data_IF_645882382807
#
_entry.id   IF_645882382807
#
_cell.length_a   1.000
_cell.length_b   1.000
_cell.length_c   1.000
_cell.angle_alpha   90.00
_cell.angle_beta   90.00
_cell.angle_gamma   90.00
#
_symmetry.space_group_name_H-M   'P 1'
#
loop_
_entity.id
_entity.type
_entity.pdbx_description
1 polymer ?
#
# COMPACT_ATOMS: atom_id res chain seq x y z
N UNK A 1 2.08 23.23 -15.50
CA UNK A 1 1.04 22.75 -14.78
C UNK A 1 0.80 23.59 -13.65
N UNK A 2 -0.64 23.37 -13.34
CA UNK A 2 -1.12 25.05 -12.78
C UNK A 2 -0.46 25.02 -11.18
N UNK A 3 -0.04 25.62 -10.69
CA UNK A 3 -0.03 25.48 -9.26
C UNK A 3 -0.45 25.24 -8.68
N UNK A 4 -1.95 25.96 -8.67
CA UNK A 4 -3.12 26.31 -7.83
C UNK A 4 -4.19 24.81 -7.25
N UNK A 5 -3.45 23.74 -7.65
CA UNK A 5 -4.13 22.36 -7.53
C UNK A 5 -2.90 21.91 -6.03
N UNK A 6 -1.78 21.92 -6.11
CA UNK A 6 -0.59 21.48 -5.04
C UNK A 6 -1.36 22.41 -3.91
N UNK A 7 -1.49 23.68 -3.70
CA UNK A 7 -1.85 24.62 -2.36
C UNK A 7 -3.29 23.75 -1.78
N UNK A 8 -4.32 23.63 -2.54
CA UNK A 8 -5.49 22.95 -2.05
C UNK A 8 -5.27 21.33 -1.59
N UNK A 9 -4.14 20.37 -1.81
CA UNK A 9 -3.75 19.57 -1.48
C UNK A 9 -2.79 19.49 0.01
N UNK A 10 -1.67 20.49 0.23
CA UNK A 10 -1.31 20.54 0.91
C UNK A 10 -2.23 21.44 2.62
N UNK A 11 -3.31 22.05 1.96
CA UNK A 11 -4.74 22.53 2.99
C UNK A 11 -5.28 21.22 3.76
N UNK A 12 -5.37 19.99 2.82
CA UNK A 12 -5.49 18.69 2.94
C UNK A 12 -5.03 17.89 3.81
N UNK A 13 -3.44 18.74 4.56
CA UNK A 13 -2.34 17.43 4.92
C UNK A 13 -3.07 17.66 6.75
N UNK A 14 -3.27 16.23 7.32
CA UNK A 14 -3.71 15.70 8.74
C UNK A 14 -5.22 15.90 8.18
N UNK A 15 -5.68 16.13 7.71
CA UNK A 15 -7.24 16.08 7.03
C UNK A 15 -7.81 14.49 6.97
N UNK A 16 -8.72 13.45 7.32
CA UNK A 16 -9.23 12.70 6.69
C UNK A 16 -10.14 12.61 5.51
N UNK A 17 -9.42 12.07 4.19
CA UNK A 17 -10.01 12.11 2.68
C UNK A 17 -10.65 11.03 2.70
N UNK A 18 -11.23 10.83 1.03
CA UNK A 18 -11.05 10.17 0.10
C UNK A 18 -10.48 10.11 -1.09
N UNK A 19 -9.98 9.54 -1.24
CA UNK A 19 -9.18 9.97 -2.51
C UNK A 19 -10.03 8.76 -3.67
N UNK A 20 -10.06 9.75 -4.84
CA UNK A 20 -10.59 8.68 -6.05
C UNK A 20 -12.34 8.45 -5.34
N UNK A 21 -13.34 9.11 -5.85
CA UNK A 21 -14.81 8.94 -5.33
C UNK A 21 -15.30 7.43 -5.77
N UNK A 22 -15.08 6.76 -6.63
CA UNK A 22 -14.99 5.23 -6.86
C UNK A 22 -13.74 4.55 -7.46
N UNK A 23 -14.56 3.35 -7.82
CA UNK A 23 -13.36 2.40 -8.78
C UNK A 23 -12.23 1.83 -8.26
N UNK A 24 -11.43 0.75 -8.72
CA UNK A 24 -10.04 0.23 -7.79
C UNK A 24 -9.65 0.49 -7.32
N UNK A 25 -8.78 1.90 -7.05
CA UNK A 25 -7.94 2.94 -6.99
C UNK A 25 -8.68 4.09 -5.51
N UNK A 26 -10.17 3.27 -5.30
CA UNK A 26 -10.85 4.54 -4.44
C UNK A 26 -10.29 4.06 -3.43
N UNK A 27 -9.91 4.88 -2.51
CA UNK A 27 -9.25 5.02 -1.05
C UNK A 27 -9.66 5.71 0.27
N UNK A 28 -9.78 5.46 1.20
CA UNK A 28 -9.95 6.55 2.67
C UNK A 28 -8.82 6.59 2.93
N UNK A 29 -8.38 7.89 3.87
CA UNK A 29 -7.31 7.65 5.03
C UNK A 29 -7.01 9.56 5.24
N UNK A 30 -5.89 9.69 6.13
CA UNK A 30 -5.71 11.01 6.44
C UNK A 30 -4.15 11.22 5.50
N UNK A 31 -4.32 12.35 4.85
CA UNK A 31 -3.04 12.74 4.39
C UNK A 31 -1.66 13.29 4.91
N UNK A 32 -0.80 12.89 5.15
CA UNK A 32 0.31 12.79 5.45
C UNK A 32 1.50 13.59 4.75
N UNK A 33 1.61 13.94 4.16
CA UNK A 33 2.18 14.41 3.02
C UNK A 33 2.24 14.80 1.84
N UNK A 34 2.02 15.76 0.77
CA UNK A 34 2.36 16.30 -0.12
C UNK A 34 3.30 16.67 -1.32
N UNK A 35 4.05 15.77 -2.06
CA UNK A 35 5.01 16.22 -2.67
C UNK A 35 5.00 16.86 -4.24
N UNK A 36 6.10 17.34 -4.55
CA UNK A 36 5.81 17.89 -6.16
C UNK A 36 4.67 17.11 -7.06
N UNK A 37 5.52 15.64 -6.91
CA UNK A 37 4.46 14.85 -8.53
C UNK A 37 3.33 13.29 -7.98
N UNK A 38 3.98 13.70 -5.96
CA UNK A 38 2.73 12.64 -5.51
C UNK A 38 2.15 13.15 -4.20
N UNK A 39 1.46 12.01 -3.54
CA UNK A 39 1.12 12.71 -1.69
C UNK A 39 1.19 11.41 -1.32
N UNK A 40 1.21 11.19 -0.07
CA UNK A 40 0.81 10.27 0.96
C UNK A 40 -0.14 10.03 2.04
N UNK A 41 -0.85 8.88 1.59
CA UNK A 41 -2.05 8.40 2.61
C UNK A 41 -1.89 7.70 3.23
N UNK A 42 -1.71 7.73 4.52
CA UNK A 42 -2.13 6.51 5.67
C UNK A 42 -3.60 6.16 5.89
N UNK A 43 -4.10 5.14 5.83
CA UNK A 43 -5.12 4.64 5.73
C UNK A 43 -5.36 4.40 7.19
N UNK A 44 -6.87 4.06 7.69
CA UNK A 44 -6.84 3.26 9.12
C UNK A 44 -6.26 2.67 9.86
N UNK A 45 -5.77 1.55 9.04
CA UNK A 45 -4.41 0.71 9.23
C UNK A 45 -2.97 1.04 9.82
N UNK A 46 -2.70 2.06 9.17
CA UNK A 46 -1.49 2.49 9.42
C UNK A 46 -0.77 2.94 8.42
N UNK A 47 -1.19 1.81 7.52
CA UNK A 47 -0.35 1.88 5.73
C UNK A 47 -0.13 2.98 5.33
N UNK A 48 1.00 3.14 4.22
CA UNK A 48 1.16 4.35 3.77
C UNK A 48 1.39 3.83 2.51
N UNK A 49 0.77 4.89 1.90
CA UNK A 49 0.02 4.35 0.23
C UNK A 49 0.51 6.18 -0.55
N UNK A 50 1.55 5.94 -1.36
CA UNK A 50 2.01 7.35 -1.81
C UNK A 50 0.83 7.21 -3.64
N UNK A 51 0.92 8.20 -3.72
CA UNK A 51 -0.22 7.97 -4.85
C UNK A 51 0.54 9.28 -5.97
N UNK A 52 0.33 9.30 -6.99
CA UNK A 52 0.62 10.43 -8.08
C UNK A 52 -0.44 11.13 -8.30
N UNK A 53 0.08 12.67 -8.15
CA UNK A 53 -0.92 13.34 -8.61
C UNK A 53 -1.45 13.44 -10.11
N UNK A 54 -0.70 13.06 -11.17
CA UNK A 54 -1.02 12.73 -12.57
C UNK A 54 -2.89 12.19 -12.31
N UNK A 55 -2.60 10.92 -11.82
CA UNK A 55 -3.71 9.92 -11.67
C UNK A 55 -4.71 10.15 -10.48
N UNK A 56 -4.37 11.18 -10.39
CA UNK A 56 -5.52 11.81 -8.85
C UNK A 56 -6.49 12.28 -9.72
N UNK A 57 -7.88 11.63 -9.69
CA UNK A 57 -9.16 12.30 -10.62
C UNK A 57 -10.13 12.94 -9.27
N UNK A 58 -10.25 13.06 -8.00
CA UNK A 58 -10.75 13.16 -6.92
C UNK A 58 -10.54 13.36 -5.85
N UNK A 59 -10.74 14.34 -5.20
CA UNK A 59 -10.45 14.18 -3.39
C UNK A 59 -11.60 14.29 -2.79
N UNK A 60 -11.81 14.05 -1.84
CA UNK A 60 -13.08 14.70 -0.80
C UNK A 60 -12.91 14.70 0.41
N UNK A 61 -12.78 15.74 1.30
CA UNK A 61 -13.07 15.92 2.44
C UNK A 61 -14.36 15.92 2.63
N UNK A 62 -14.73 14.97 3.92
CA UNK A 62 -16.53 15.81 4.34
C UNK A 62 -16.27 16.65 5.45
N UNK A 63 -17.24 17.70 4.69
CA UNK A 63 -17.01 18.95 5.24
C UNK A 63 -17.98 19.21 7.12
N UNK A 64 -18.67 17.54 7.58
CA UNK A 64 -19.22 17.21 8.86
C UNK A 64 -17.58 17.10 9.55
N UNK A 65 -16.44 16.84 9.19
CA UNK A 65 -15.57 16.02 9.88
C UNK A 65 -14.72 16.79 10.42
N UNK A 66 -15.03 18.07 10.80
CA UNK A 66 -13.80 19.03 11.73
C UNK A 66 -12.97 18.45 12.95
N UNK A 67 -12.70 17.61 12.57
CA UNK A 67 -11.62 17.01 13.54
C UNK A 67 -10.52 17.28 13.17
N UNK A 68 -9.91 18.00 14.54
CA UNK A 68 -8.19 17.96 14.17
C UNK A 68 -7.99 17.04 14.96
N UNK A 69 -7.35 16.32 14.14
CA UNK A 69 -6.43 15.51 14.08
C UNK A 69 -5.31 15.78 15.02
N UNK A 70 -4.83 15.68 15.87
CA UNK A 70 -3.71 16.30 16.66
C UNK A 70 -2.47 14.67 15.72
N UNK A 71 -2.41 15.28 14.15
CA UNK A 71 -1.22 14.31 13.94
C UNK A 71 0.33 14.93 14.66
N UNK A 72 0.98 13.73 15.07
CA UNK A 72 2.27 14.10 15.56
C UNK A 72 2.54 14.26 13.90
N UNK A 73 3.56 15.04 13.76
CA UNK A 73 3.83 15.29 12.42
C UNK A 73 5.01 14.66 12.28
N UNK A 74 4.62 13.40 12.20
CA UNK A 74 6.01 11.93 11.76
C UNK A 74 6.33 12.78 10.58
N UNK A 75 7.80 13.29 10.55
CA UNK A 75 8.61 13.86 8.98
C UNK A 75 8.64 12.46 8.60
N UNK A 76 7.35 11.97 7.69
CA UNK A 76 7.89 11.27 6.63
C UNK A 76 9.13 11.61 5.66
N UNK A 77 10.14 11.15 5.67
CA UNK A 77 10.92 11.42 4.55
C UNK A 77 10.26 11.04 3.30
N UNK A 78 10.38 12.20 2.50
CA UNK A 78 9.43 12.55 1.34
C UNK A 78 10.76 12.32 0.24
N UNK A 79 10.59 12.08 -0.26
CA UNK A 79 11.84 11.98 -1.42
C UNK A 79 10.88 13.38 -2.55
N UNK A 80 12.17 13.51 -3.33
CA UNK A 80 11.93 14.96 -4.11
C UNK A 80 10.54 14.63 -5.36
N UNK A 81 10.73 13.62 -5.61
CA UNK A 81 9.61 12.94 -6.87
C UNK A 81 9.92 11.62 -6.66
N UNK A 82 8.69 10.79 -7.07
CA UNK A 82 8.14 10.08 -7.55
C UNK A 82 9.42 8.68 -7.73
N UNK A 83 10.27 9.43 -8.83
CA UNK A 83 10.99 8.24 -9.36
C UNK A 83 11.70 8.70 -7.96
N UNK A 84 12.68 9.30 -7.55
CA UNK A 84 13.13 9.12 -6.11
C UNK A 84 12.53 7.79 -5.04
N UNK A 85 11.18 8.81 -4.78
CA UNK A 85 10.58 7.48 -3.97
C UNK A 85 10.65 6.18 -4.39
N UNK A 86 10.41 5.52 -5.80
CA UNK A 86 10.63 4.36 -6.32
C UNK A 86 11.67 3.68 -6.25
N UNK A 87 12.98 4.95 -6.37
CA UNK A 87 14.50 4.22 -6.03
C UNK A 87 14.71 3.95 -4.65
N UNK A 88 14.09 4.69 -3.29
CA UNK A 88 14.02 4.31 -2.25
C UNK A 88 13.31 3.12 -2.03
N UNK A 89 12.83 1.99 -2.74
CA UNK A 89 11.74 0.88 -2.28
C UNK A 89 13.15 -0.42 -3.31
N UNK A 90 13.73 0.13 -3.59
CA UNK A 90 14.73 -1.05 -4.62
C UNK A 90 15.16 -2.16 -3.44
N UNK A 91 15.00 -3.34 -4.03
CA UNK A 91 14.82 -4.60 -2.84
C UNK A 91 14.21 -4.31 -1.92
N UNK A 92 12.84 -3.79 -1.99
CA UNK A 92 11.95 -4.00 -1.24
C UNK A 92 10.65 -4.37 -1.90
N UNK A 93 9.89 -5.88 -1.10
CA UNK A 93 8.47 -5.48 -1.42
C UNK A 93 7.60 -4.76 -1.36
N UNK A 94 6.98 -4.60 -2.88
CA UNK A 94 5.84 -3.34 -2.96
C UNK A 94 4.60 -3.90 -3.60
N UNK A 95 3.37 -3.22 -3.53
CA UNK A 95 2.39 -3.29 -3.95
C UNK A 95 2.22 -2.17 -4.87
N UNK A 96 2.22 -2.03 -6.22
CA UNK A 96 1.56 -1.57 -7.51
C UNK A 96 0.51 -1.45 -7.61
N UNK A 97 -0.48 -0.46 -7.49
CA UNK A 97 -1.57 -0.02 -8.08
C UNK A 97 -2.96 -0.98 -6.82
N UNK A 98 -3.51 -0.33 -6.33
CA UNK A 98 -4.65 -1.18 -5.41
C UNK A 98 -5.42 -1.98 -5.67
N UNK A 99 -6.02 -1.71 -6.77
CA UNK A 99 -7.05 -2.73 -6.89
C UNK A 99 -7.23 -3.05 -9.30
N UNK A 100 -8.08 -3.81 -9.50
CA UNK A 100 -7.94 -4.00 -10.81
C UNK A 100 -6.82 -4.52 -11.35
N UNK A 101 -7.20 -5.40 -12.53
CA UNK A 101 -6.46 -5.83 -13.40
C UNK A 101 -5.10 -5.15 -13.36
N UNK A 102 -4.31 -4.17 -13.06
CA UNK A 102 -2.95 -3.44 -13.49
C UNK A 102 -2.49 -3.46 -12.15
N UNK A 103 -2.74 -4.31 -10.74
CA UNK A 103 -2.52 -4.28 -9.25
C UNK A 103 -1.77 -5.45 -9.31
N UNK A 104 0.06 -5.37 -8.90
CA UNK A 104 0.87 -6.31 -8.88
C UNK A 104 1.35 -6.22 -7.70
N UNK A 105 1.77 -7.21 -6.77
CA UNK A 105 2.57 -7.21 -5.87
C UNK A 105 4.11 -8.14 -6.03
N UNK A 106 5.48 -7.62 -5.82
CA UNK A 106 6.51 -8.37 -5.56
C UNK A 106 7.67 -7.40 -5.14
N UNK A 107 9.12 -7.80 -5.49
CA UNK A 107 10.07 -7.39 -5.23
C UNK A 107 10.51 -5.97 -6.15
N UNK A 108 10.59 -5.05 -5.78
CA UNK A 108 11.54 -3.45 -6.78
C UNK A 108 12.71 -3.92 -7.06
N UNK A 109 13.09 -4.19 -8.34
CA UNK A 109 14.68 -4.60 -8.38
C UNK A 109 15.35 -3.48 -9.14
N UNK A 110 14.53 -2.85 -9.85
CA UNK A 110 15.27 -1.61 -10.17
C UNK A 110 14.35 -0.27 -10.46
N UNK A 111 14.92 0.57 -10.89
CA UNK A 111 14.13 1.90 -11.40
C UNK A 111 14.76 2.51 -12.67
N UNK A 112 14.21 2.53 -13.74
CA UNK A 112 14.96 3.10 -14.84
C UNK A 112 14.28 3.23 -15.95
N UNK A 113 15.11 4.88 -16.65
CA UNK A 113 14.11 5.19 -18.30
C UNK A 113 12.48 5.07 -18.36
N UNK A 114 12.03 5.68 -16.91
CA UNK A 114 10.56 6.11 -16.72
C UNK A 114 10.09 4.16 -16.59
N UNK A 115 10.71 3.39 -16.16
CA UNK A 115 9.95 2.13 -15.77
C UNK A 115 10.45 1.73 -14.66
N UNK A 116 9.85 0.70 -13.80
CA UNK A 116 10.49 -0.26 -12.68
C UNK A 116 10.72 -1.58 -12.85
N UNK A 117 11.19 -2.18 -12.73
CA UNK A 117 11.43 -3.88 -12.89
C UNK A 117 10.94 -4.36 -11.46
N UNK A 118 10.32 -5.33 -11.82
CA UNK A 118 9.33 -6.37 -10.95
C UNK A 118 9.16 -7.45 -10.43
N UNK A 119 10.52 -7.93 -9.27
CA UNK A 119 10.61 -9.57 -9.71
C UNK A 119 8.83 -10.24 -9.30
N UNK A 120 8.60 -10.82 -9.48
CA UNK A 120 6.85 -11.78 -9.25
C UNK A 120 7.62 -12.66 -9.43
N UNK A 121 7.38 -13.80 -8.08
CA UNK A 121 7.79 -15.10 -8.72
C UNK A 121 8.74 -15.44 -8.93
N UNK A 122 8.31 -16.23 -10.08
CA UNK A 122 9.51 -16.72 -11.31
C UNK A 122 9.65 -15.47 -12.52
N UNK A 123 8.57 -14.36 -12.67
CA UNK A 123 8.88 -13.72 -13.39
C UNK A 123 9.42 -12.39 -13.42
N UNK A 124 9.85 -11.54 -14.18
CA UNK A 124 10.47 -10.50 -14.47
C UNK A 124 9.41 -9.57 -15.20
N UNK A 125 8.91 -8.31 -14.45
CA UNK A 125 7.49 -7.56 -15.19
C UNK A 125 8.34 -6.74 -15.24
N UNK A 126 8.48 -5.55 -16.79
CA UNK A 126 8.59 -4.06 -16.44
C UNK A 126 7.65 -3.19 -16.91
N UNK A 127 7.39 -2.05 -15.84
CA UNK A 127 6.13 -1.49 -15.90
C UNK A 127 6.61 0.29 -16.26
N UNK A 128 5.42 0.54 -16.68
CA UNK A 128 6.20 2.00 -17.31
C UNK A 128 5.61 2.99 -15.90
N UNK A 129 6.37 3.84 -14.89
CA UNK A 129 6.00 4.71 -14.14
C UNK A 129 4.83 5.54 -14.54
N UNK A 130 4.44 6.02 -15.76
CA UNK A 130 3.53 6.62 -16.18
C UNK A 130 1.84 5.93 -15.82
N UNK A 131 2.30 4.73 -15.51
CA UNK A 131 1.06 3.99 -15.46
C UNK A 131 0.76 3.39 -14.14
N UNK A 132 2.03 3.56 -13.24
CA UNK A 132 1.06 3.74 -11.35
C UNK A 132 0.80 4.77 -11.36
N UNK A 133 -0.28 4.10 -10.71
CA UNK A 133 -1.29 4.90 -10.15
C UNK A 133 -0.78 5.33 -8.48
N UNK A 134 -0.61 4.32 -7.67
CA UNK A 134 -0.25 4.05 -6.29
C UNK A 134 1.33 3.15 -6.21
N UNK A 135 1.82 3.34 -5.44
CA UNK A 135 2.87 2.26 -4.65
C UNK A 135 2.08 2.71 -2.85
N UNK A 136 2.50 1.01 -2.61
CA UNK A 136 2.36 0.55 -0.96
C UNK A 136 3.73 0.08 -0.71
N UNK A 137 4.33 0.62 0.12
CA UNK A 137 5.24 -0.35 0.63
C UNK A 137 5.24 -0.99 2.35
N UNK A 138 5.56 -1.88 2.20
CA UNK A 138 5.59 -2.97 3.57
C UNK A 138 6.56 -2.96 4.07
N UNK A 139 7.10 -2.05 5.32
CA UNK A 139 8.99 -1.88 6.03
C UNK A 139 9.28 -3.35 6.29
N UNK A 140 8.14 -4.79 6.45
CA UNK A 140 8.20 -5.78 7.13
C UNK A 140 9.55 -6.56 6.88
N UNK A 141 9.35 -6.37 5.59
CA UNK A 141 9.47 -6.61 4.23
C UNK A 141 11.61 -6.30 3.82
N UNK A 142 11.94 -5.11 4.33
CA UNK A 142 13.34 -5.09 4.10
C UNK A 142 14.21 -5.15 5.06
N UNK A 143 13.70 -5.52 6.54
CA UNK A 143 15.15 -6.01 6.83
C UNK A 143 15.55 -7.55 5.68
N UNK A 144 17.27 -6.97 6.01
CA UNK A 144 18.35 -7.92 5.29
C UNK A 144 17.91 -9.09 5.75
N UNK A 145 18.12 -9.90 4.79
CA UNK A 145 17.82 -11.31 4.67
C UNK A 145 19.08 -11.85 5.82
N UNK A 146 19.34 -12.62 6.73
CA UNK A 146 19.78 -12.97 7.70
C UNK A 146 19.19 -14.46 7.52
N UNK A 147 20.00 -15.28 7.07
CA UNK A 147 19.71 -16.49 6.86
C UNK A 147 19.91 -17.19 8.38
N UNK A 148 18.95 -17.72 8.95
CA UNK A 148 18.43 -18.85 9.99
C UNK A 148 17.64 -19.68 9.53
N UNK A 149 17.91 -20.74 8.76
CA UNK A 149 17.37 -22.06 9.12
C UNK A 149 17.50 -22.46 10.62
N UNK A 150 15.96 -22.59 10.78
CA UNK A 150 15.22 -23.79 11.34
C UNK A 150 14.40 -24.76 11.14
N UNK A 151 14.55 -26.30 10.35
CA UNK A 151 14.01 -27.11 9.64
C UNK A 151 13.43 -27.87 11.54
N UNK A 152 12.03 -27.63 11.46
CA UNK A 152 11.58 -28.55 12.69
C UNK A 152 10.39 -29.79 11.91
N UNK A 153 10.66 -30.91 11.86
CA UNK A 153 10.23 -31.88 11.06
C UNK A 153 8.93 -32.44 12.52
N UNK A 154 8.02 -33.25 12.06
CA UNK A 154 6.77 -33.79 12.33
C UNK A 154 7.16 -34.44 13.94
N UNK A 155 5.80 -34.31 14.71
CA UNK A 155 5.29 -35.10 15.98
C UNK A 155 3.97 -35.49 15.89
N UNK A 156 3.52 -36.65 15.37
CA UNK A 156 2.22 -36.98 15.93
C UNK A 156 1.80 -37.71 17.77
N UNK A 157 1.18 -37.48 17.72
CA UNK A 157 0.49 -38.42 18.48
C UNK A 157 -1.08 -38.28 19.17
N UNK A 158 -2.09 -39.37 18.55
CA UNK A 158 -3.07 -39.83 19.05
C UNK A 158 -3.71 -39.42 20.33
N UNK A 159 -5.30 -39.15 20.57
CA UNK A 159 -6.29 -39.19 21.57
C UNK A 159 -7.73 -39.73 21.02
N UNK A 160 -7.95 -41.17 21.66
CA UNK A 160 -9.03 -41.77 21.14
C UNK A 160 -9.81 -41.25 22.36
N UNK A 161 -11.46 -40.92 22.08
CA UNK A 161 -12.45 -41.36 22.55
C UNK A 161 -13.44 -41.86 21.98
N UNK A 162 -14.26 -43.27 22.10
CA UNK A 162 -15.57 -43.51 21.48
C UNK A 162 -16.48 -43.00 22.70
N UNK A 163 -17.55 -41.95 21.87
CA UNK A 163 -18.83 -42.06 22.99
C UNK A 163 -20.08 -42.27 22.00
N UNK A 164 -20.82 -43.79 21.54
CA UNK A 164 -21.66 -43.97 20.98
C UNK A 164 -22.77 -43.53 21.42
N UNK A 165 -24.00 -43.07 20.81
CA UNK A 165 -25.38 -43.01 21.38
C UNK A 165 -26.63 -43.12 19.97
N UNK A 166 -27.38 -44.22 19.85
CA UNK A 166 -28.28 -44.16 18.79
C UNK A 166 -29.27 -43.39 19.53
N UNK A 167 -30.37 -42.72 18.40
CA UNK A 167 -31.61 -43.39 18.38
C UNK A 167 -32.26 -42.91 16.87
N UNK A 168 -32.85 -44.15 16.70
CA UNK A 168 -33.70 -44.11 15.31
C UNK A 168 -35.01 -43.20 14.92
N UNK A 169 -35.23 -43.26 14.03
CA UNK A 169 -36.71 -43.14 13.41
C UNK A 169 -37.82 -41.62 13.28
N UNK A 170 -38.13 -41.65 12.32
CA UNK A 170 -39.67 -42.15 11.41
C UNK A 170 -40.66 -40.59 11.49
N UNK A 171 -40.43 -40.06 10.21
CA UNK A 171 -41.91 -39.89 10.12
C UNK A 171 -42.09 -39.39 8.27
#
# INVERSE_FOLDING_TARGET
MSLFHCDFLKDLIGSFVRVNRGGPESQKGTIISVCQDYFVLKNEKGELYYYQLKHLKSITKNAKECGSSDCEWEDCACAEDFEALLESFKYCWVKINRGGPEKVEGILQDVSCDFVTLIVKEEIILIAIKHIKSVNYNALACEESDESDDSKESSDNSGRARAQRQSSRGR
#
